data_IF_156699420816
#
_entry.id   IF_156699420816
#
_cell.length_a   1.000
_cell.length_b   1.000
_cell.length_c   1.000
_cell.angle_alpha   90.00
_cell.angle_beta   90.00
_cell.angle_gamma   90.00
#
_symmetry.space_group_name_H-M   'P 1'
#
loop_
_entity.id
_entity.type
_entity.pdbx_description
1 polymer ?
#
# COMPACT_ATOMS: atom_id res chain seq x y z
N UNK A 1 -3.87 16.32 -26.15
CA UNK A 1 -3.17 15.67 -24.91
C UNK A 1 -2.35 15.35 -26.46
N UNK A 2 -0.97 14.89 -26.15
CA UNK A 2 -0.48 13.83 -27.40
C UNK A 2 -0.28 12.60 -26.80
N UNK A 3 -0.50 11.56 -27.50
CA UNK A 3 -1.08 10.33 -27.10
C UNK A 3 0.03 9.68 -26.16
N UNK A 4 0.02 9.34 -25.31
CA UNK A 4 1.48 8.43 -24.16
C UNK A 4 1.98 7.37 -24.63
N UNK A 5 3.66 7.60 -24.71
CA UNK A 5 4.45 6.31 -25.11
C UNK A 5 3.50 4.96 -24.77
N UNK A 6 3.40 4.28 -23.71
CA UNK A 6 2.71 3.38 -22.71
C UNK A 6 1.69 3.76 -21.65
N UNK A 7 0.58 2.86 -21.02
CA UNK A 7 0.55 2.82 -19.93
C UNK A 7 0.72 1.61 -19.75
N UNK A 8 0.69 1.76 -17.71
CA UNK A 8 0.79 0.74 -17.18
C UNK A 8 -0.17 0.86 -16.30
N UNK A 9 -0.72 -0.54 -15.96
CA UNK A 9 -1.57 -0.93 -15.18
C UNK A 9 -1.30 -1.95 -13.95
N UNK A 10 -1.70 -1.05 -13.03
CA UNK A 10 -1.00 -1.63 -11.85
C UNK A 10 -2.23 -1.86 -10.63
N UNK A 11 -2.17 -3.17 -9.90
CA UNK A 11 -3.14 -3.23 -8.80
C UNK A 11 -2.71 -4.05 -7.99
N UNK A 12 -3.14 -3.94 -5.84
CA UNK A 12 -3.25 -4.27 -4.92
C UNK A 12 -4.41 -4.71 -3.88
N UNK A 13 -4.67 -6.01 -3.86
CA UNK A 13 -5.46 -6.04 -2.74
C UNK A 13 -5.77 -5.59 -1.62
N UNK A 14 -6.61 -4.87 -1.30
CA UNK A 14 -6.72 -4.48 0.30
C UNK A 14 -6.57 -6.32 0.98
N UNK A 15 -6.87 -6.03 2.26
CA UNK A 15 -6.28 -7.27 3.27
C UNK A 15 -7.60 -7.46 4.48
N UNK A 16 -7.71 -8.87 4.43
CA UNK A 16 -8.48 -9.13 5.44
C UNK A 16 -6.91 -9.88 6.85
N UNK A 17 -7.24 -9.52 7.77
CA UNK A 17 -6.63 -10.85 8.97
C UNK A 17 -7.17 -10.85 10.01
N UNK A 18 -7.26 -12.74 9.69
CA UNK A 18 -7.74 -13.39 10.39
C UNK A 18 -7.28 -13.68 12.05
N UNK A 19 -5.87 -13.99 11.83
CA UNK A 19 -5.05 -14.19 13.43
C UNK A 19 -3.27 -13.37 12.99
N UNK A 20 -3.69 -12.82 13.97
CA UNK A 20 -2.27 -12.25 14.40
C UNK A 20 -1.87 -10.64 14.28
N UNK A 21 -3.04 -10.07 14.37
CA UNK A 21 -2.81 -8.95 14.16
C UNK A 21 -2.56 -7.89 15.56
N UNK A 22 -1.76 -6.82 15.49
CA UNK A 22 -1.08 -5.84 16.00
C UNK A 22 0.33 -7.03 16.42
N UNK A 23 0.46 -7.64 16.28
CA UNK A 23 1.79 -8.76 16.20
C UNK A 23 3.20 -8.57 14.85
N UNK A 24 2.42 -7.66 14.01
CA UNK A 24 3.32 -7.10 13.16
C UNK A 24 4.45 -5.84 13.53
N UNK A 25 4.02 -5.15 14.45
CA UNK A 25 4.09 -3.87 15.04
C UNK A 25 5.27 -3.97 15.62
N UNK A 26 6.30 -2.41 15.95
CA UNK A 26 7.37 -2.12 16.45
C UNK A 26 7.40 -2.24 17.95
N UNK A 27 6.03 -1.99 18.40
CA UNK A 27 5.38 -2.41 19.88
C UNK A 27 5.57 -3.98 20.75
N UNK A 28 5.39 -5.12 19.38
CA UNK A 28 5.33 -6.09 19.84
C UNK A 28 6.74 -6.96 19.63
N UNK A 29 7.03 -6.39 18.07
CA UNK A 29 8.62 -6.85 17.92
C UNK A 29 8.80 -8.13 17.18
N UNK A 30 8.12 -8.85 17.43
CA UNK A 30 8.09 -10.31 16.32
C UNK A 30 6.63 -11.03 16.59
N UNK A 31 6.33 -11.54 15.69
CA UNK A 31 4.46 -12.34 15.65
C UNK A 31 4.59 -12.96 14.27
N UNK A 32 3.61 -13.80 14.52
CA UNK A 32 2.94 -14.49 13.52
C UNK A 32 1.91 -13.84 13.09
N UNK A 33 1.02 -13.52 11.76
CA UNK A 33 0.00 -13.01 11.02
C UNK A 33 -0.24 -13.93 9.89
N UNK A 34 -1.64 -14.05 10.14
CA UNK A 34 -2.65 -14.83 8.57
C UNK A 34 -3.45 -13.86 8.71
N UNK A 35 -2.73 -13.61 6.86
CA UNK A 35 -3.91 -12.89 6.26
C UNK A 35 -4.51 -13.09 4.67
N UNK A 36 -4.94 -12.75 4.23
CA UNK A 36 -5.83 -13.28 2.84
C UNK A 36 -5.77 -11.50 2.17
N UNK A 37 -5.19 -11.55 1.05
CA UNK A 37 -5.55 -10.30 0.02
C UNK A 37 -7.04 -10.56 -0.30
N UNK A 38 -7.62 -10.00 -0.43
CA UNK A 38 -9.10 -9.73 -1.15
C UNK A 38 -9.54 -8.53 -2.05
N UNK A 39 -10.73 -8.86 -2.74
CA UNK A 39 -11.24 -7.57 -3.79
C UNK A 39 -12.17 -6.57 -2.28
N UNK A 40 -12.08 -5.30 -2.56
CA UNK A 40 -11.51 -4.11 -3.64
C UNK A 40 -10.25 -4.03 -3.92
N UNK A 41 -9.93 -4.07 -5.09
CA UNK A 41 -8.49 -3.44 -5.28
C UNK A 41 -8.05 -1.81 -5.57
N UNK A 42 -6.82 -1.33 -4.83
CA UNK A 42 -6.59 -0.30 -5.39
C UNK A 42 -5.83 -0.78 -6.52
N UNK A 43 -6.11 0.62 -7.19
CA UNK A 43 -6.11 0.11 -8.99
C UNK A 43 -5.33 1.78 -9.15
N UNK A 44 -3.90 1.65 -10.25
CA UNK A 44 -3.43 2.97 -10.45
C UNK A 44 -3.15 2.21 -11.69
N UNK A 45 -3.21 3.44 -12.77
CA UNK A 45 -2.72 3.50 -14.22
C UNK A 45 -1.49 4.68 -13.81
N UNK A 46 -0.89 4.57 -15.11
CA UNK A 46 0.49 5.85 -15.53
C UNK A 46 0.32 5.50 -16.54
N UNK A 47 -0.01 6.86 -17.34
CA UNK A 47 0.37 7.28 -18.71
C UNK A 47 1.52 7.94 -18.60
N UNK A 48 2.19 7.20 -19.52
CA UNK A 48 3.86 8.00 -19.51
C UNK A 48 4.20 8.57 -21.08
N UNK A 49 4.24 10.05 -20.59
CA UNK A 49 5.02 10.50 -22.14
C UNK A 49 6.36 11.62 -22.15
N UNK A 50 6.70 11.66 -23.34
CA UNK A 50 8.41 12.05 -23.24
C UNK A 50 7.88 13.37 -23.11
N UNK A 51 9.05 13.36 -21.69
CA UNK A 51 9.57 15.22 -21.03
C UNK A 51 10.22 15.82 -22.13
N UNK A 52 10.14 17.28 -22.26
CA UNK A 52 11.13 18.14 -22.66
C UNK A 52 12.29 18.05 -22.40
N UNK A 53 12.75 17.19 -21.50
CA UNK A 53 14.29 17.13 -20.60
C UNK A 53 14.41 18.53 -19.80
N UNK A 54 13.64 19.48 -19.43
CA UNK A 54 13.55 20.69 -18.45
C UNK A 54 13.69 20.37 -17.13
N UNK A 55 11.80 19.62 -16.93
CA UNK A 55 11.41 19.15 -15.76
C UNK A 55 10.84 18.08 -16.04
N UNK A 56 10.68 16.63 -15.23
CA UNK A 56 9.26 15.98 -15.27
C UNK A 56 8.39 16.59 -14.37
N UNK A 57 7.27 16.64 -15.61
CA UNK A 57 6.09 16.99 -14.80
C UNK A 57 5.10 15.77 -14.55
N UNK A 58 4.66 15.77 -13.30
CA UNK A 58 4.05 14.80 -12.65
C UNK A 58 2.68 15.33 -12.42
N UNK A 59 1.35 14.75 -12.87
CA UNK A 59 -0.19 14.73 -12.58
C UNK A 59 -0.64 13.83 -11.55
N UNK A 60 -1.30 14.10 -10.52
CA UNK A 60 -2.20 13.64 -9.86
C UNK A 60 -3.32 13.32 -10.02
N UNK A 61 -3.82 12.18 -10.68
CA UNK A 61 -5.46 12.56 -10.37
C UNK A 61 -6.32 11.13 -9.02
N UNK A 62 -6.57 11.56 -8.17
CA UNK A 62 -6.75 10.81 -7.01
C UNK A 62 -8.56 11.08 -7.40
N UNK A 63 -9.27 10.00 -7.95
CA UNK A 63 -9.94 9.85 -8.58
C UNK A 63 -11.58 9.54 -7.19
N UNK A 64 -11.06 9.19 -5.84
CA UNK A 64 -11.99 8.75 -4.90
C UNK A 64 -12.07 10.20 -3.97
N UNK A 65 -10.87 11.45 -4.47
CA UNK A 65 -11.26 12.52 -3.66
C UNK A 65 -11.92 13.60 -4.93
N UNK A 66 -12.13 13.18 -6.23
CA UNK A 66 -11.86 13.92 -7.43
C UNK A 66 -10.93 15.29 -7.60
N UNK A 67 -9.78 15.08 -6.89
CA UNK A 67 -8.73 16.10 -7.41
C UNK A 67 -7.60 15.03 -8.13
N UNK A 68 -7.35 16.83 -9.09
CA UNK A 68 -6.58 16.40 -10.51
C UNK A 68 -5.50 17.87 -9.99
N UNK A 69 -3.90 17.45 -9.76
CA UNK A 69 -3.02 18.56 -9.56
C UNK A 69 -1.15 17.74 -10.05
N UNK A 70 -0.63 18.79 -9.96
CA UNK A 70 0.53 18.34 -10.81
C UNK A 70 1.62 18.98 -9.68
N UNK A 71 2.11 17.57 -9.25
CA UNK A 71 3.14 17.89 -8.33
C UNK A 71 4.09 18.97 -8.28
N UNK A 72 4.38 19.48 -7.42
CA UNK A 72 5.14 20.72 -7.54
C UNK A 72 6.39 20.58 -6.41
N UNK A 73 7.68 20.39 -7.33
CA UNK A 73 8.67 19.91 -6.35
C UNK A 73 9.37 20.85 -4.99
N UNK A 74 9.04 22.16 -5.26
CA UNK A 74 9.16 23.08 -4.28
C UNK A 74 8.38 23.31 -2.96
N UNK A 75 6.81 22.40 -2.99
CA UNK A 75 6.02 21.97 -1.89
C UNK A 75 5.55 20.82 -1.37
N UNK A 76 6.30 20.19 -0.62
CA UNK A 76 6.69 19.31 -0.02
C UNK A 76 5.67 18.42 0.21
N UNK A 77 5.00 17.39 -0.17
CA UNK A 77 3.73 16.60 0.01
C UNK A 77 2.61 17.44 0.83
N UNK A 78 2.41 18.53 -0.12
CA UNK A 78 1.07 19.65 0.27
C UNK A 78 -0.20 18.91 0.22
N UNK A 79 -0.44 17.85 -0.80
CA UNK A 79 -1.85 17.48 -1.17
C UNK A 79 -2.38 16.13 -0.80
N UNK A 80 -1.19 14.75 -1.62
CA UNK A 80 -1.66 13.26 -0.81
C UNK A 80 -0.34 13.42 -0.43
N UNK A 81 0.46 13.58 0.68
CA UNK A 81 1.63 13.11 0.91
C UNK A 81 2.00 11.54 0.64
N UNK A 82 1.09 10.72 0.80
CA UNK A 82 1.64 9.41 0.75
C UNK A 82 1.83 8.89 -0.46
N UNK A 83 0.95 9.67 -1.90
CA UNK A 83 1.49 9.39 -3.03
C UNK A 83 2.51 10.20 -3.79
N UNK A 84 2.72 11.31 -3.09
CA UNK A 84 3.93 12.58 -3.37
C UNK A 84 4.97 12.11 -2.47
N UNK A 85 5.10 11.17 -1.59
CA UNK A 85 6.41 10.59 -1.00
C UNK A 85 6.91 9.52 -1.63
N UNK A 86 5.94 8.86 -2.08
CA UNK A 86 5.85 7.72 -2.94
C UNK A 86 6.49 7.73 -4.54
N UNK A 87 6.33 8.93 -4.73
CA UNK A 87 6.74 9.27 -6.08
C UNK A 87 8.30 9.54 -6.12
N UNK A 88 8.38 10.35 -5.28
CA UNK A 88 9.81 11.10 -4.99
C UNK A 88 10.40 9.98 -4.34
N UNK A 89 10.07 8.91 -3.85
CA UNK A 89 11.06 7.52 -3.22
C UNK A 89 11.75 6.81 -4.43
N UNK A 90 10.28 6.94 -5.57
CA UNK A 90 11.13 5.84 -6.82
C UNK A 90 12.22 7.07 -7.54
N UNK A 91 12.38 7.93 -7.50
CA UNK A 91 13.84 9.09 -8.11
C UNK A 91 13.11 8.48 -9.43
N UNK A 92 12.29 9.20 -10.09
CA UNK A 92 11.90 8.72 -11.75
C UNK A 92 12.39 9.28 -12.57
N UNK A 93 12.79 8.64 -14.07
CA UNK A 93 13.65 9.36 -14.71
C UNK A 93 13.22 11.34 -15.40
N UNK A 94 13.46 12.01 -15.03
CA UNK A 94 13.30 13.50 -15.28
C UNK A 94 13.26 13.41 -16.96
N UNK A 95 13.60 12.59 -17.42
CA UNK A 95 12.80 12.75 -19.22
C UNK A 95 11.84 12.21 -19.26
N UNK A 96 11.02 12.29 -18.31
CA UNK A 96 8.94 11.51 -18.48
C UNK A 96 8.31 12.36 -18.33
N UNK A 97 7.25 12.45 -18.56
CA UNK A 97 6.14 12.96 -17.82
C UNK A 97 4.97 11.86 -17.54
N UNK A 98 4.43 12.21 -16.12
CA UNK A 98 3.39 11.04 -15.70
C UNK A 98 2.45 11.98 -16.07
N UNK A 99 1.10 10.74 -15.82
CA UNK A 99 -0.31 10.96 -15.45
C UNK A 99 -0.61 9.87 -14.77
N UNK A 100 -0.69 9.78 -13.07
CA UNK A 100 -0.97 9.08 -12.24
C UNK A 100 -2.40 9.22 -12.01
N UNK A 101 -3.15 8.14 -12.19
CA UNK A 101 -4.69 7.73 -11.85
C UNK A 101 -4.77 6.99 -11.11
N UNK A 102 -5.24 7.47 -9.95
CA UNK A 102 -5.77 6.48 -8.78
C UNK A 102 -7.09 6.32 -8.05
N UNK A 103 -7.34 5.05 -7.95
CA UNK A 103 -8.63 4.70 -7.59
C UNK A 103 -8.90 3.76 -6.42
N UNK A 104 -9.72 3.37 -5.64
CA UNK A 104 -10.30 2.15 -4.81
C UNK A 104 -11.64 2.51 -4.28
N UNK A 105 -12.22 1.38 -4.51
CA UNK A 105 -13.35 0.83 -3.92
C UNK A 105 -13.14 0.93 -2.52
N UNK A 106 -12.26 0.49 -1.94
CA UNK A 106 -12.29 0.55 0.03
C UNK A 106 -12.26 1.91 0.17
N UNK A 107 -12.75 2.25 0.78
CA UNK A 107 -12.66 3.26 1.50
C UNK A 107 -11.37 3.72 2.16
N UNK A 108 -10.68 4.53 3.05
CA UNK A 108 -9.51 4.99 3.71
C UNK A 108 -10.50 5.06 5.04
N UNK A 109 -9.25 4.26 6.34
CA UNK A 109 -9.59 4.18 7.24
C UNK A 109 -10.55 2.87 7.99
N UNK A 110 -10.55 2.11 6.62
CA UNK A 110 -11.62 0.73 7.13
C UNK A 110 -11.23 -0.41 7.56
N UNK A 111 -10.10 -0.19 8.17
CA UNK A 111 -9.18 -0.96 8.80
C UNK A 111 -8.84 -2.23 7.77
N UNK A 112 -8.98 -2.18 6.32
CA UNK A 112 -8.43 -3.22 5.33
C UNK A 112 -7.19 -2.72 4.80
N UNK A 113 -6.32 -1.99 4.92
CA UNK A 113 -5.02 -1.52 4.65
C UNK A 113 -4.92 -1.13 2.99
N UNK A 114 -6.25 -0.41 3.04
CA UNK A 114 -5.92 0.47 1.68
C UNK A 114 -4.72 1.84 1.30
N UNK A 115 -4.58 1.76 2.37
CA UNK A 115 -3.33 2.70 2.41
C UNK A 115 -2.12 2.14 2.12
N UNK A 116 -2.11 1.11 2.54
CA UNK A 116 -0.88 -0.12 1.69
C UNK A 116 -0.89 -0.59 0.58
N UNK A 117 -2.22 -1.01 0.09
CA UNK A 117 -2.56 -1.38 -1.40
C UNK A 117 -2.63 -0.35 -2.26
N UNK A 118 -2.86 1.08 -2.04
CA UNK A 118 -2.57 2.07 -2.87
C UNK A 118 -1.08 2.28 -3.27
N UNK A 119 -0.79 2.58 -2.25
CA UNK A 119 1.24 2.36 -1.99
C UNK A 119 1.46 1.42 -3.10
N UNK A 120 1.85 0.24 -2.60
CA UNK A 120 1.89 -1.24 -3.20
C UNK A 120 1.77 -0.84 -4.73
N UNK A 121 0.54 -0.22 -5.15
CA UNK A 121 0.27 -1.00 -6.56
C UNK A 121 0.82 0.19 -7.30
N UNK A 122 1.01 1.77 -6.20
CA UNK A 122 1.67 2.45 -7.18
C UNK A 122 3.10 2.49 -6.84
N UNK A 123 3.87 1.97 -6.12
CA UNK A 123 5.20 1.68 -6.25
C UNK A 123 5.78 0.56 -7.42
N UNK A 124 4.86 -0.78 -7.39
CA UNK A 124 4.74 -1.52 -8.25
C UNK A 124 4.72 -1.40 -9.74
N UNK A 125 4.38 -0.53 -9.73
CA UNK A 125 3.56 0.70 -10.88
C UNK A 125 5.10 1.45 -11.56
N UNK A 126 5.43 2.24 -10.59
CA UNK A 126 6.53 3.20 -10.95
C UNK A 126 7.60 2.16 -10.99
N UNK A 127 8.34 1.23 -10.37
CA UNK A 127 8.86 0.15 -10.63
C UNK A 127 9.49 0.02 -12.10
N UNK A 128 8.22 0.16 -12.87
CA UNK A 128 8.44 -0.58 -14.22
C UNK A 128 9.11 0.61 -15.02
N UNK A 129 9.09 1.94 -14.59
CA UNK A 129 10.14 2.84 -15.23
C UNK A 129 11.56 3.33 -15.15
N UNK A 130 11.54 2.54 -13.72
CA UNK A 130 13.38 1.89 -13.09
C UNK A 130 14.15 0.82 -13.52
N UNK A 131 15.25 1.07 -13.74
CA UNK A 131 16.60 -0.11 -14.05
C UNK A 131 16.38 -0.85 -13.20
N UNK A 132 15.77 -2.63 -13.01
CA UNK A 132 15.90 -3.54 -12.85
C UNK A 132 14.24 -3.79 -12.32
N UNK A 133 13.93 -4.56 -11.25
CA UNK A 133 12.65 -4.94 -11.09
C UNK A 133 12.51 -5.33 -9.30
N UNK A 134 11.75 -4.55 -8.69
CA UNK A 134 11.77 -4.82 -7.25
C UNK A 134 10.89 -6.76 -6.99
N UNK A 135 11.01 -7.18 -6.35
CA UNK A 135 10.72 -8.46 -5.93
C UNK A 135 9.46 -7.89 -4.86
N UNK A 136 7.94 -8.51 -5.09
CA UNK A 136 7.03 -8.62 -4.35
C UNK A 136 7.51 -8.00 -2.41
N UNK A 137 8.83 -7.99 -1.93
CA UNK A 137 8.71 -8.08 -0.49
C UNK A 137 9.78 -6.88 -0.81
N UNK A 138 10.41 -6.30 -1.85
CA UNK A 138 11.04 -5.13 -1.71
C UNK A 138 10.21 -3.86 -2.27
N UNK A 139 9.08 -4.39 -2.87
CA UNK A 139 7.86 -3.37 -3.31
C UNK A 139 7.36 -2.87 -1.49
N UNK A 140 7.13 -4.04 -0.73
CA UNK A 140 6.30 -3.82 0.42
C UNK A 140 7.37 -3.27 1.22
N UNK A 141 8.27 -3.75 1.39
CA UNK A 141 9.65 -2.98 2.33
C UNK A 141 9.72 -1.42 1.50
N UNK A 142 9.31 -1.04 0.39
CA UNK A 142 9.56 0.41 0.22
C UNK A 142 8.75 1.08 0.69
N UNK A 143 7.53 0.09 0.17
CA UNK A 143 5.68 1.09 0.47
C UNK A 143 5.94 1.45 2.52
N UNK A 144 6.08 0.37 3.07
CA UNK A 144 6.25 0.36 4.81
C UNK A 144 6.98 1.54 4.95
N UNK A 145 8.80 1.90 4.19
CA UNK A 145 9.62 3.07 4.68
C UNK A 145 9.10 4.28 3.98
N UNK A 146 8.04 4.47 3.39
CA UNK A 146 7.34 5.56 3.12
C UNK A 146 6.56 6.01 3.88
N UNK A 147 5.92 4.76 4.30
CA UNK A 147 4.77 5.71 5.23
C UNK A 147 5.72 5.93 7.06
N UNK A 148 6.18 5.09 6.75
CA UNK A 148 7.01 4.66 8.63
C UNK A 148 8.34 6.21 8.85
N UNK A 149 9.50 6.14 7.66
CA UNK A 149 10.47 6.41 7.36
C UNK A 149 10.38 8.26 6.74
N UNK A 150 9.47 8.39 5.96
CA UNK A 150 9.28 9.15 4.99
C UNK A 150 8.42 10.48 5.39
N UNK A 151 6.96 9.66 6.20
CA UNK A 151 6.16 10.30 6.57
C UNK A 151 5.68 10.12 8.24
N UNK A 152 6.29 9.70 8.61
CA UNK A 152 6.65 9.18 10.27
C UNK A 152 5.43 8.66 10.81
N UNK A 153 4.81 8.26 10.07
CA UNK A 153 3.26 7.32 10.20
C UNK A 153 3.49 6.03 11.28
N UNK A 154 2.94 5.49 12.07
CA UNK A 154 2.84 4.33 12.41
C UNK A 154 2.21 3.41 11.70
N UNK A 155 3.17 2.39 11.32
CA UNK A 155 2.59 1.32 10.51
C UNK A 155 3.26 0.15 10.71
N UNK A 156 2.53 -1.07 10.96
CA UNK A 156 2.64 -2.64 10.83
C UNK A 156 3.25 -2.70 9.81
N UNK A 157 3.67 -4.29 9.12
CA UNK A 157 4.08 -4.31 7.81
C UNK A 157 3.04 -5.61 6.78
N UNK A 158 2.34 -6.26 7.74
CA UNK A 158 1.75 -6.97 7.13
C UNK A 158 0.80 -6.59 6.13
N UNK A 159 0.26 -5.34 6.25
CA UNK A 159 -0.70 -4.61 5.25
C UNK A 159 -0.02 -4.55 3.74
N UNK A 160 1.52 -3.98 3.75
CA UNK A 160 2.28 -3.71 2.54
C UNK A 160 2.64 -5.77 1.98
N UNK A 161 2.71 -6.42 2.90
CA UNK A 161 3.34 -7.81 2.49
C UNK A 161 2.16 -8.17 1.93
N UNK A 162 0.96 -8.35 2.57
CA UNK A 162 -0.53 -8.80 2.04
C UNK A 162 -0.90 -8.46 0.46
N UNK A 163 -0.72 -7.22 0.74
CA UNK A 163 -1.32 -6.27 -0.78
C UNK A 163 0.19 -6.73 -2.03
N UNK A 164 1.27 -6.73 -1.49
CA UNK A 164 2.12 -6.96 -2.83
C UNK A 164 2.43 -8.73 -2.90
N UNK A 165 2.08 -9.41 -1.84
CA UNK A 165 2.30 -10.94 -2.36
C UNK A 165 0.94 -11.32 -3.13
N UNK A 166 -0.51 -10.68 -2.49
CA UNK A 166 -1.40 -11.29 -3.06
C UNK A 166 -1.75 -12.52 -2.23
N UNK A 167 -3.39 -13.43 -2.81
CA UNK A 167 -3.60 -14.37 -2.28
C UNK A 167 -3.50 -14.46 -0.42
N UNK A 168 -3.54 -15.67 -0.07
CA UNK A 168 -3.22 -16.02 1.01
C UNK A 168 -1.80 -16.31 2.08
N UNK A 169 -1.73 -15.57 3.19
CA UNK A 169 -0.26 -15.63 3.65
C UNK A 169 -0.08 -15.75 4.60
N UNK A 170 0.92 -16.42 5.33
CA UNK A 170 1.53 -16.61 6.86
C UNK A 170 2.83 -15.62 6.71
N UNK A 171 2.53 -14.82 7.89
CA UNK A 171 4.03 -14.15 7.55
C UNK A 171 4.37 -14.45 8.65
N UNK A 172 5.21 -14.76 9.33
CA UNK A 172 6.53 -14.77 10.25
C UNK A 172 7.32 -13.64 10.39
N UNK A 173 7.14 -12.65 11.33
CA UNK A 173 7.92 -11.38 11.50
C UNK A 173 8.79 -11.53 12.90
N UNK A 174 9.61 -11.85 12.62
CA UNK A 174 11.09 -11.97 13.45
C UNK A 174 11.78 -11.27 13.98
N UNK A 175 11.95 -9.56 13.63
CA UNK A 175 12.16 -8.26 14.42
C UNK A 175 11.90 -7.32 12.99
N UNK A 176 10.84 -6.53 13.98
CA UNK A 176 9.91 -5.41 13.22
C UNK A 176 11.21 -4.52 12.60
N UNK A 177 11.16 -4.26 11.28
CA UNK A 177 9.98 -4.41 10.05
C UNK A 177 10.30 -5.73 9.32
N UNK A 178 11.26 -6.98 9.89
CA UNK A 178 11.80 -7.75 9.03
C UNK A 178 10.96 -8.96 9.38
N UNK A 179 10.09 -9.40 8.30
CA UNK A 179 9.48 -10.71 7.89
C UNK A 179 9.88 -11.83 7.00
N UNK A 180 9.53 -12.88 7.34
CA UNK A 180 9.12 -14.12 6.01
C UNK A 180 7.84 -14.02 5.49
N UNK A 181 7.58 -14.13 4.18
CA UNK A 181 6.02 -14.59 3.61
C UNK A 181 5.93 -15.86 3.28
N UNK A 182 5.25 -16.45 4.06
CA UNK A 182 4.97 -18.26 3.13
C UNK A 182 3.25 -18.65 2.41
N UNK A 183 3.60 -17.92 1.15
CA UNK A 183 2.24 -17.88 0.41
C UNK A 183 1.51 -19.38 0.35
N UNK A 184 0.02 -18.90 1.01
CA UNK A 184 -0.71 -20.63 1.17
C UNK A 184 -0.87 -20.89 -0.27
N UNK A 185 -0.90 -22.08 -1.08
CA UNK A 185 -1.36 -22.21 -2.23
C UNK A 185 -2.89 -23.15 -1.60
N UNK A 186 -3.78 -23.22 -2.20
CA UNK A 186 -5.27 -24.02 -1.79
C UNK A 186 -5.58 -24.53 -3.00
N UNK A 187 -6.23 -25.32 -3.50
CA UNK A 187 -6.94 -25.70 -4.84
C UNK A 187 -8.25 -25.04 -4.61
N UNK A 188 -8.08 -24.99 -6.26
CA UNK A 188 -8.94 -23.87 -6.51
C UNK A 188 -10.54 -23.87 -6.23
N UNK A 189 -10.83 -25.39 -6.21
CA UNK A 189 -12.07 -25.39 -5.52
C UNK A 189 -12.37 -25.31 -4.43
N UNK A 190 -11.64 -24.82 -3.34
CA UNK A 190 -11.50 -24.61 -2.08
C UNK A 190 -11.74 -22.67 -2.35
N UNK A 191 -10.88 -22.36 -2.88
CA UNK A 191 -10.60 -20.77 -3.48
C UNK A 191 -11.91 -20.36 -3.47
N UNK A 192 -12.85 -21.04 -4.81
CA UNK A 192 -14.13 -20.51 -5.36
C UNK A 192 -14.76 -20.62 -4.09
N UNK A 193 -14.80 -21.83 -3.46
CA UNK A 193 -15.96 -21.74 -2.39
C UNK A 193 -15.39 -20.61 -0.82
N UNK A 194 -13.93 -20.48 -0.67
CA UNK A 194 -14.01 -19.44 0.06
C UNK A 194 -14.68 -17.82 -0.30
N UNK A 195 -14.31 -17.57 -1.86
CA UNK A 195 -14.74 -16.41 -1.92
C UNK A 195 -16.24 -16.43 -2.40
N UNK A 196 -16.78 -17.45 -2.26
CA UNK A 196 -18.43 -17.14 -2.23
C UNK A 196 -19.06 -17.03 -0.82
N UNK A 197 -18.46 -17.50 0.23
CA UNK A 197 -18.53 -17.52 1.51
C UNK A 197 -18.24 -15.99 2.11
N UNK A 198 -17.02 -15.57 1.31
CA UNK A 198 -16.65 -14.11 2.02
C UNK A 198 -17.71 -13.09 1.59
N UNK A 199 -17.90 -12.12 2.61
CA UNK A 199 -18.82 -10.83 2.62
C UNK A 199 -18.28 -9.79 3.11
N UNK A 200 -17.48 -8.89 3.14
CA UNK A 200 -16.88 -7.83 3.57
C UNK A 200 -18.22 -6.61 3.51
N UNK A 201 -18.11 -6.35 4.42
CA UNK A 201 -19.31 -5.03 5.03
C UNK A 201 -18.76 -3.93 5.87
N UNK A 202 -18.79 -2.67 5.26
CA UNK A 202 -18.36 -1.69 5.41
C UNK A 202 -19.69 -0.63 6.45
N UNK A 203 -18.85 -0.86 8.18
CA UNK A 203 -19.69 0.00 8.68
C UNK A 203 -20.02 1.75 8.67
N UNK A 204 -19.22 2.14 8.00
CA UNK A 204 -19.78 3.20 7.68
C UNK A 204 -18.87 4.28 8.69
N UNK A 205 -17.89 3.69 9.42
CA UNK A 205 -16.81 4.61 10.24
C UNK A 205 -15.94 4.42 9.41
N UNK A 206 -14.93 5.59 9.58
CA UNK A 206 -13.54 5.70 9.05
C UNK A 206 -12.94 6.27 10.21
N UNK A 207 -11.62 5.72 10.71
CA UNK A 207 -10.89 6.44 11.66
C UNK A 207 -9.25 6.00 11.28
N UNK A 208 -8.50 6.95 12.12
CA UNK A 208 -6.92 7.30 12.13
C UNK A 208 -6.16 5.92 12.67
N UNK A 209 -5.33 5.44 11.76
CA UNK A 209 -4.81 4.00 12.42
C UNK A 209 -4.40 4.55 12.99
N UNK A 210 -3.01 5.50 12.99
CA UNK A 210 -2.67 6.28 14.68
C UNK A 210 -3.38 6.36 15.80
N UNK A 211 -4.78 6.21 16.06
CA UNK A 211 -5.40 6.78 16.72
C UNK A 211 -5.76 5.24 17.85
N UNK A 212 -5.77 4.48 17.27
CA UNK A 212 -6.26 2.81 17.24
C UNK A 212 -4.86 2.30 18.04
N UNK A 213 -3.94 2.74 17.38
CA UNK A 213 -2.51 2.05 17.46
C UNK A 213 -2.40 2.57 19.08
N UNK A 214 -2.36 4.14 19.26
CA UNK A 214 -2.24 4.61 20.49
C UNK A 214 -3.21 4.01 21.33
N UNK A 215 -4.53 3.62 21.07
CA UNK A 215 -5.43 3.15 22.58
C UNK A 215 -4.79 1.63 22.61
N UNK A 216 -4.32 0.78 21.59
CA UNK A 216 -4.29 -0.35 22.12
C UNK A 216 -2.62 -0.05 22.90
N UNK A 217 -2.10 0.37 22.99
CA UNK A 217 -0.34 0.82 23.39
C UNK A 217 -1.40 1.33 25.17
N UNK A 218 -1.93 2.45 25.30
CA UNK A 218 -2.31 2.42 26.10
C UNK A 218 -2.66 1.37 26.81
N UNK A 219 -3.67 0.38 26.23
CA UNK A 219 -4.25 -1.08 26.89
C UNK A 219 -3.21 -1.62 27.30
N UNK A 220 -2.29 -2.38 26.63
CA UNK A 220 -1.20 -2.79 26.52
C UNK A 220 -0.35 -1.99 27.64
N UNK A 221 0.18 -1.26 28.22
CA UNK A 221 0.96 -0.34 28.95
C UNK A 221 0.15 -0.69 30.70
N UNK A 222 -1.33 -0.78 30.33
CA UNK A 222 -2.40 -1.02 31.66
C UNK A 222 -2.44 -2.49 31.68
N UNK A 223 -2.27 -2.95 31.03
CA UNK A 223 -2.96 -4.73 31.57
C UNK A 223 -1.96 -5.60 32.24
N UNK A 224 -0.81 -4.68 32.95
CA UNK A 224 -0.74 -5.56 33.32
C UNK A 224 0.52 -6.91 32.81
N UNK A 225 0.85 -7.48 33.42
CA UNK A 225 2.24 -8.92 32.71
C UNK A 225 1.65 -10.05 32.36
N UNK A 226 0.21 -10.19 32.74
CA UNK A 226 -0.37 -11.29 32.76
C UNK A 226 -1.25 -11.33 31.08
#
# INVERSE_FOLDING_TARGET
>A
MDKPLFIINSVAPIRICDNGGWTDTWFAGHGQIFNIGVYPYAEVQIAVYPGDGHASQIVINAENYGERYVIIPEKHWDKHPLLEAAIEYMHLPASLCLEVTIYSEAPGGASTGTSAAVTVALVGGLDMLTPGRMTPHEVASAAHKIETEMLGQQSGIQDQLCSAYGGINFIEMFQYPHASVSPIQIPNATWWELERRLSLVYLGKSHRSSDVHEMVIRGLENAGPD
#
